data_IF_001877651943
#
_entry.id   IF_001877651943
#
_cell.length_a   1.000
_cell.length_b   1.000
_cell.length_c   1.000
_cell.angle_alpha   90.00
_cell.angle_beta   90.00
_cell.angle_gamma   90.00
#
_symmetry.space_group_name_H-M   'P 1'
#
loop_
_entity.id
_entity.type
_entity.pdbx_description
1 polymer ?
#
# COMPACT_ATOMS: atom_id res chain seq x y z
N UNK A 1 -5.68 -15.65 2.92
CA UNK A 1 -5.60 -15.34 4.63
C UNK A 1 -5.24 -17.17 5.11
N UNK A 2 -6.79 -17.71 4.10
CA UNK A 2 -6.16 -18.83 4.72
C UNK A 2 -5.36 -19.85 5.07
N UNK A 3 -4.19 -20.26 3.94
CA UNK A 3 -2.71 -20.41 3.63
C UNK A 3 -1.74 -20.12 5.15
N UNK A 4 -2.24 -18.76 5.67
CA UNK A 4 -1.83 -18.05 6.93
C UNK A 4 -1.96 -18.94 8.00
N UNK A 5 -3.82 -18.58 8.02
CA UNK A 5 -4.38 -19.03 9.02
C UNK A 5 -3.82 -20.60 9.83
N UNK A 6 -3.81 -21.63 8.06
CA UNK A 6 -3.64 -22.72 8.54
C UNK A 6 -2.35 -23.45 8.80
N UNK A 7 -1.03 -21.83 8.98
CA UNK A 7 0.47 -22.50 8.89
C UNK A 7 1.00 -22.92 7.71
N UNK A 8 0.39 -23.08 6.67
CA UNK A 8 0.87 -23.71 5.54
C UNK A 8 1.92 -22.32 5.33
N UNK A 9 1.64 -21.74 5.08
CA UNK A 9 2.90 -20.30 5.10
C UNK A 9 2.99 -19.14 6.49
N UNK A 10 4.69 -19.07 6.55
CA UNK A 10 4.32 -17.50 7.64
C UNK A 10 4.45 -16.55 6.53
N UNK A 11 4.18 -15.55 7.02
CA UNK A 11 3.99 -14.02 6.05
C UNK A 11 4.34 -13.01 7.17
N UNK A 12 5.65 -12.06 6.62
CA UNK A 12 6.10 -11.09 7.02
C UNK A 12 5.69 -9.92 6.28
N UNK A 13 5.45 -9.09 6.71
CA UNK A 13 5.32 -7.26 5.58
C UNK A 13 6.29 -6.27 6.29
N UNK A 14 6.71 -5.80 5.48
CA UNK A 14 8.03 -5.19 5.72
C UNK A 14 7.45 -3.56 4.78
N UNK A 15 7.20 -2.35 5.79
CA UNK A 15 7.17 -1.54 4.65
C UNK A 15 7.79 -0.89 4.85
N UNK A 16 8.38 -0.38 3.70
CA UNK A 16 9.73 0.43 3.47
C UNK A 16 9.26 1.80 4.00
N UNK A 17 8.67 2.44 3.12
CA UNK A 17 7.74 3.57 3.29
C UNK A 17 6.50 3.69 2.32
N UNK A 18 6.49 4.74 2.16
CA UNK A 18 4.78 5.61 1.92
C UNK A 18 4.59 4.62 0.40
N UNK A 19 5.90 4.39 -0.47
CA UNK A 19 5.10 3.71 -1.79
C UNK A 19 5.40 2.59 -1.75
N UNK A 20 6.33 1.66 -0.90
CA UNK A 20 6.93 0.64 -1.13
C UNK A 20 6.66 -0.41 0.13
N UNK A 21 6.29 -1.56 -0.06
CA UNK A 21 6.21 -2.51 1.14
C UNK A 21 7.08 -4.07 0.32
N UNK A 22 6.85 -4.73 1.18
CA UNK A 22 7.76 -6.12 0.78
C UNK A 22 6.76 -7.30 1.92
N UNK A 23 6.75 -7.93 0.94
CA UNK A 23 6.08 -9.40 1.56
C UNK A 23 7.48 -10.52 1.71
N UNK A 24 7.57 -11.44 2.66
CA UNK A 24 8.63 -12.31 3.08
C UNK A 24 7.34 -13.42 3.34
N UNK A 25 7.75 -14.27 2.36
CA UNK A 25 6.81 -15.59 2.74
C UNK A 25 7.39 -17.09 2.83
N UNK A 26 7.32 -17.72 3.98
CA UNK A 26 7.84 -18.91 4.44
C UNK A 26 7.01 -20.32 4.16
N UNK A 27 7.63 -20.92 3.19
CA UNK A 27 7.04 -22.31 2.90
C UNK A 27 7.20 -23.27 4.20
N UNK A 28 6.04 -23.40 4.80
CA UNK A 28 6.08 -24.33 5.94
C UNK A 28 6.08 -25.97 5.21
N UNK A 29 5.75 -26.34 4.14
CA UNK A 29 5.71 -27.46 3.69
C UNK A 29 6.75 -28.28 2.84
N UNK A 30 6.17 -29.51 2.71
CA UNK A 30 7.83 -30.07 1.83
C UNK A 30 7.70 -29.76 0.43
N UNK A 31 6.07 -29.48 0.06
CA UNK A 31 5.96 -29.02 -1.76
C UNK A 31 5.94 -27.54 -1.71
N UNK A 32 6.59 -27.63 -3.03
CA UNK A 32 6.40 -26.28 -3.64
C UNK A 32 5.12 -25.53 -3.81
N UNK A 33 5.13 -24.13 -3.35
CA UNK A 33 3.84 -23.34 -3.23
C UNK A 33 3.72 -22.25 -4.29
N UNK A 34 2.57 -22.31 -4.95
CA UNK A 34 2.37 -20.60 -5.81
C UNK A 34 1.37 -19.58 -4.83
N UNK A 35 1.77 -18.56 -4.92
CA UNK A 35 1.43 -17.66 -3.46
C UNK A 35 0.62 -16.51 -4.99
N UNK A 36 -0.59 -16.39 -5.03
CA UNK A 36 -1.68 -15.30 -5.44
C UNK A 36 -1.19 -14.25 -4.19
N UNK A 37 -0.94 -12.88 -4.79
CA UNK A 37 -0.57 -11.59 -4.32
C UNK A 37 -2.04 -11.05 -4.31
N UNK A 38 -3.21 -11.00 -3.26
CA UNK A 38 -4.17 -10.04 -3.85
C UNK A 38 -3.74 -8.64 -4.30
N UNK A 39 -4.64 -8.54 -5.54
CA UNK A 39 -4.37 -6.57 -5.35
C UNK A 39 -4.94 -5.61 -5.23
N UNK A 40 -5.00 -6.03 -3.30
CA UNK A 40 -4.93 -4.91 -2.59
C UNK A 40 -5.15 -5.76 -1.26
N UNK A 41 -4.46 -5.13 -0.07
CA UNK A 41 -4.60 -5.94 0.72
C UNK A 41 -4.58 -4.72 2.21
N UNK A 42 -4.93 -4.71 3.21
CA UNK A 42 -4.32 -4.02 4.23
C UNK A 42 -3.23 -3.98 4.90
N UNK A 43 -2.39 -2.92 5.29
CA UNK A 43 -1.14 -3.05 6.16
C UNK A 43 -1.48 -2.16 7.10
N UNK A 44 -1.64 -3.21 8.38
CA UNK A 44 -2.29 -2.67 9.68
C UNK A 44 -1.06 -2.40 10.44
N UNK A 45 -0.53 -1.02 11.07
CA UNK A 45 0.27 -1.38 12.01
C UNK A 45 0.40 -1.76 13.49
N UNK A 46 1.54 -2.61 13.81
CA UNK A 46 0.91 -3.87 15.60
C UNK A 46 0.11 -2.49 16.10
N UNK A 47 1.33 -1.31 16.14
CA UNK A 47 1.31 -0.02 17.34
C UNK A 47 0.49 1.20 16.53
N UNK A 48 -0.97 1.21 16.25
CA UNK A 48 -2.28 1.89 15.35
C UNK A 48 -1.87 3.07 15.61
N UNK A 49 -1.48 3.83 16.63
CA UNK A 49 -0.86 5.02 16.80
C UNK A 49 0.43 5.92 16.36
N UNK A 50 1.32 4.70 15.95
CA UNK A 50 2.80 5.42 16.03
C UNK A 50 2.95 5.89 14.43
N UNK A 51 2.17 5.71 13.50
CA UNK A 51 2.61 5.54 12.01
C UNK A 51 0.90 5.18 11.21
N UNK A 52 1.11 5.32 9.94
CA UNK A 52 0.33 5.48 8.63
C UNK A 52 -0.29 3.57 8.79
N UNK A 53 -1.31 3.26 8.69
CA UNK A 53 -1.58 2.20 7.97
C UNK A 53 -1.95 2.34 6.31
N UNK A 54 -1.89 1.49 5.90
CA UNK A 54 -2.24 1.57 4.07
C UNK A 54 -2.51 0.11 3.68
N UNK A 55 -3.09 0.62 2.13
CA UNK A 55 -3.38 -0.28 0.92
C UNK A 55 -2.07 -0.97 0.39
N UNK A 56 -1.33 -2.38 0.95
CA UNK A 56 -0.66 -2.72 0.09
C UNK A 56 -1.33 -3.25 -1.41
N UNK A 57 -0.44 -3.45 -2.27
CA UNK A 57 -0.81 -3.20 -3.79
C UNK A 57 0.11 -3.91 -4.40
N UNK A 58 -0.36 -4.71 -5.10
CA UNK A 58 0.31 -5.97 -5.46
C UNK A 58 -0.58 -6.91 -6.87
N UNK A 59 0.40 -7.56 -7.52
CA UNK A 59 -0.31 -8.29 -8.34
C UNK A 59 0.38 -9.72 -9.07
N UNK A 60 -0.21 -10.59 -9.26
CA UNK A 60 0.64 -12.07 -9.45
C UNK A 60 0.79 -12.96 -8.80
N UNK A 61 1.37 -13.89 -9.76
CA UNK A 61 1.98 -15.12 -8.90
C UNK A 61 3.58 -15.37 -8.58
N UNK A 62 3.89 -15.72 -7.03
CA UNK A 62 5.18 -16.16 -7.24
C UNK A 62 5.38 -17.33 -6.42
N UNK A 63 6.40 -17.85 -6.80
CA UNK A 63 7.16 -19.59 -5.98
C UNK A 63 7.33 -19.28 -4.69
N UNK A 64 7.09 -20.19 -3.99
CA UNK A 64 8.23 -20.74 -2.62
C UNK A 64 8.44 -22.19 -2.91
N UNK A 65 9.93 -22.39 -3.26
CA UNK A 65 10.06 -23.71 -3.37
C UNK A 65 10.08 -24.71 -1.76
N UNK A 66 9.67 -26.06 -1.11
CA UNK A 66 9.61 -26.23 -0.11
C UNK A 66 10.83 -25.83 1.10
N UNK A 67 9.92 -25.36 2.10
CA UNK A 67 10.89 -24.95 3.09
C UNK A 67 12.22 -23.91 3.23
N UNK A 68 11.37 -22.98 1.96
CA UNK A 68 12.20 -21.97 1.58
C UNK A 68 11.41 -20.35 1.94
N UNK A 69 12.08 -19.63 1.94
CA UNK A 69 11.33 -18.36 2.32
C UNK A 69 11.73 -17.51 0.23
N UNK A 70 10.80 -16.61 0.13
CA UNK A 70 10.55 -16.04 -0.80
C UNK A 70 9.85 -14.55 -0.83
N UNK A 71 10.70 -13.82 -1.61
CA UNK A 71 10.83 -12.20 -1.29
C UNK A 71 9.86 -11.73 -2.18
N UNK A 72 8.67 -11.11 -2.12
CA UNK A 72 8.14 -10.03 -3.36
C UNK A 72 7.69 -8.93 -3.08
N UNK A 73 8.58 -7.72 -3.57
CA UNK A 73 8.05 -6.44 -3.68
C UNK A 73 6.23 -5.86 -4.24
N UNK A 74 6.17 -5.15 -3.49
CA UNK A 74 4.53 -4.50 -3.74
C UNK A 74 4.20 -3.42 -3.41
N UNK A 75 3.35 -2.85 -4.03
CA UNK A 75 3.38 -1.10 -4.04
C UNK A 75 2.94 -0.84 -2.81
N UNK A 76 2.91 -0.04 -2.41
CA UNK A 76 1.95 0.97 -0.56
C UNK A 76 1.34 1.84 -1.38
N UNK A 77 0.21 2.53 -0.35
CA UNK A 77 -0.23 3.49 -0.50
C UNK A 77 -1.15 3.98 0.66
N UNK A 78 -0.58 5.45 1.25
CA UNK A 78 -1.16 5.37 2.82
C UNK A 78 -2.36 5.78 2.69
N UNK A 79 -3.33 5.25 3.70
CA UNK A 79 -4.79 5.38 3.94
C UNK A 79 -4.93 6.59 4.94
N UNK A 80 -4.00 6.56 5.87
CA UNK A 80 -3.98 8.00 6.91
C UNK A 80 -3.43 9.02 7.14
N UNK A 81 -3.97 9.87 6.15
CA UNK A 81 -3.41 11.10 6.13
C UNK A 81 -2.88 11.52 7.66
N UNK A 82 -1.68 12.40 7.87
CA UNK A 82 -1.26 13.23 9.03
C UNK A 82 -0.23 12.35 10.16
N UNK A 83 -0.54 11.14 9.96
CA UNK A 83 0.35 10.26 11.05
C UNK A 83 1.70 9.99 10.21
N UNK A 84 2.98 9.75 11.27
CA UNK A 84 4.11 9.77 10.55
C UNK A 84 4.19 8.71 9.79
N UNK A 85 4.82 8.97 8.81
CA UNK A 85 5.14 7.99 7.67
C UNK A 85 5.77 7.07 7.83
N UNK A 86 5.09 5.55 7.07
CA UNK A 86 5.77 4.21 7.13
C UNK A 86 7.21 3.95 7.46
N UNK A 87 7.93 3.28 8.37
CA UNK A 87 9.57 3.14 8.05
C UNK A 87 9.38 1.82 8.08
N UNK A 88 10.50 0.92 7.80
CA UNK A 88 11.09 -0.26 7.70
C UNK A 88 11.06 -1.15 9.35
N UNK A 89 11.69 -0.09 9.88
CA UNK A 89 11.69 -0.58 11.14
C UNK A 89 10.09 -0.60 12.44
N UNK A 90 9.45 -0.65 11.89
CA UNK A 90 7.62 -0.59 12.36
C UNK A 90 6.70 -1.93 11.69
N UNK A 91 6.40 -2.39 12.78
CA UNK A 91 5.74 -4.22 12.09
C UNK A 91 4.55 -3.41 12.14
N UNK A 92 3.77 -4.48 10.84
CA UNK A 92 2.71 -4.34 10.46
C UNK A 92 1.84 -5.67 10.02
N UNK A 93 0.92 -5.60 10.43
CA UNK A 93 0.16 -7.34 9.45
C UNK A 93 -0.45 -7.16 8.66
N UNK A 94 -0.99 -7.90 8.18
CA UNK A 94 -0.99 -8.46 6.68
C UNK A 94 -2.82 -8.83 6.82
N UNK A 95 -3.54 -7.79 6.34
CA UNK A 95 -5.40 -7.97 6.67
C UNK A 95 -5.58 -7.90 5.53
N UNK A 96 -7.27 -8.65 5.40
CA UNK A 96 -7.75 -7.95 4.07
C UNK A 96 -8.40 -6.59 4.16
N UNK A 97 -8.46 -6.01 2.99
CA UNK A 97 -8.36 -4.68 2.66
C UNK A 97 -9.56 -4.01 3.45
N UNK A 98 -10.29 -4.62 3.81
CA UNK A 98 -11.83 -4.43 4.49
C UNK A 98 -11.21 -3.94 6.23
N UNK A 99 -9.86 -4.13 6.51
CA UNK A 99 -9.79 -4.00 7.95
C UNK A 99 -9.29 -2.02 8.05
N UNK A 100 -8.90 -1.69 6.88
CA UNK A 100 -8.37 -0.21 6.71
C UNK A 100 -9.52 0.56 5.81
N UNK A 101 -10.06 -0.11 4.83
CA UNK A 101 -11.28 0.59 4.39
C UNK A 101 -12.15 0.15 3.53
N UNK A 102 -13.46 0.24 3.21
CA UNK A 102 -15.12 -0.59 2.75
C UNK A 102 -15.47 0.47 1.72
N UNK A 103 -14.93 1.36 1.52
CA UNK A 103 -14.92 2.16 0.31
C UNK A 103 -14.68 1.36 -0.90
N UNK A 104 -15.56 1.43 -1.67
CA UNK A 104 -15.44 0.79 -2.97
C UNK A 104 -14.55 1.47 -3.87
N UNK A 105 -14.84 2.89 -3.73
CA UNK A 105 -13.67 3.85 -5.08
C UNK A 105 -11.98 3.60 -4.79
N UNK A 106 -11.95 3.79 -2.99
CA UNK A 106 -10.57 3.70 -2.19
C UNK A 106 -10.04 2.31 -2.82
N UNK A 107 -11.41 1.07 -2.87
CA UNK A 107 -10.45 -0.45 -2.54
C UNK A 107 -10.31 -0.07 -4.65
N UNK A 108 -11.01 0.26 -5.61
CA UNK A 108 -10.43 -0.04 -6.64
C UNK A 108 -9.17 0.82 -7.23
N UNK A 109 -9.12 1.91 -6.91
CA UNK A 109 -7.78 3.00 -7.06
C UNK A 109 -6.73 1.97 -6.10
N UNK A 110 -6.67 1.10 -5.56
CA UNK A 110 -5.55 0.14 -4.69
C UNK A 110 -5.12 -0.85 -5.96
N UNK A 111 -6.52 -1.47 -6.77
CA UNK A 111 -6.08 -2.25 -7.38
C UNK A 111 -5.78 -2.02 -8.51
N UNK A 112 -6.30 -0.77 -9.14
CA UNK A 112 -5.34 0.06 -10.29
C UNK A 112 -4.37 0.32 -10.25
N UNK A 113 -3.70 0.51 -9.18
CA UNK A 113 -2.35 0.71 -8.83
C UNK A 113 -1.44 -0.35 -8.65
N UNK A 114 -1.92 -1.64 -7.94
CA UNK A 114 -1.70 -3.12 -8.05
C UNK A 114 -1.04 -3.39 -9.48
N UNK A 115 -2.24 -3.37 -10.40
CA UNK A 115 -2.05 -3.99 -11.68
C UNK A 115 -1.29 -2.51 -12.54
N UNK A 116 -0.43 -1.72 -11.72
CA UNK A 116 0.16 -0.88 -12.76
C UNK A 116 -1.00 -0.04 -13.57
N UNK A 117 -1.55 0.43 -13.69
CA UNK A 117 -3.18 1.22 -14.12
C UNK A 117 -2.61 2.56 -14.40
N UNK A 118 -2.44 2.93 -12.99
CA UNK A 118 -1.68 4.22 -12.91
C UNK A 118 -0.40 4.22 -11.39
N UNK A 119 -0.02 5.49 -11.84
CA UNK A 119 1.11 5.93 -10.79
C UNK A 119 0.93 5.79 -9.33
N UNK A 120 2.25 5.86 -8.40
CA UNK A 120 1.41 5.94 -7.11
C UNK A 120 0.97 7.64 -6.99
N UNK A 121 1.76 8.19 -7.54
CA UNK A 121 1.35 9.69 -7.09
C UNK A 121 -0.22 10.08 -7.44
N UNK A 122 -0.66 9.61 -8.40
CA UNK A 122 -2.00 9.09 -9.16
C UNK A 122 -2.91 8.85 -7.59
N UNK A 123 -2.82 7.58 -7.64
CA UNK A 123 -3.14 6.62 -6.56
C UNK A 123 -3.22 7.26 -4.88
N UNK A 124 -2.14 7.70 -4.69
CA UNK A 124 -2.07 8.78 -3.54
C UNK A 124 -2.46 10.02 -3.30
N UNK A 125 -2.88 10.58 -4.25
CA UNK A 125 -3.53 11.70 -4.16
C UNK A 125 -5.42 11.67 -4.34
N UNK A 126 -5.40 10.52 -5.02
CA UNK A 126 -6.98 10.27 -4.99
C UNK A 126 -7.35 9.54 -4.02
N UNK A 127 -6.94 8.50 -3.03
CA UNK A 127 -6.71 8.27 -1.73
C UNK A 127 -7.05 8.94 -0.87
N UNK A 128 -5.83 9.76 -0.79
CA UNK A 128 -6.28 10.73 0.30
C UNK A 128 -7.29 11.95 -0.04
N UNK A 129 -7.88 12.39 -0.85
CA UNK A 129 -8.90 12.97 -1.19
C UNK A 129 -9.81 12.09 -0.73
N UNK A 130 -10.25 10.62 -1.59
CA UNK A 130 -11.56 10.40 -1.05
C UNK A 130 -11.61 9.68 0.47
N UNK A 131 -10.55 9.24 0.94
CA UNK A 131 -10.74 8.34 2.52
C UNK A 131 -10.34 9.49 3.54
N UNK A 132 -9.36 10.85 3.27
CA UNK A 132 -9.15 11.49 4.16
C UNK A 132 -10.02 13.21 3.81
N UNK A 133 -10.62 13.36 2.98
CA UNK A 133 -11.34 14.21 3.11
C UNK A 133 -10.56 15.77 1.93
N UNK A 134 -9.11 15.55 2.03
CA UNK A 134 -8.67 16.11 1.84
C UNK A 134 -8.97 17.41 0.05
N UNK A 135 -9.11 18.30 -0.15
CA UNK A 135 -9.76 19.30 -0.99
C UNK A 135 -8.03 19.00 -2.48
N UNK A 136 -8.51 19.18 -3.15
CA UNK A 136 -7.15 19.53 -4.61
C UNK A 136 -6.42 20.70 -4.11
N UNK A 137 -6.82 21.77 -3.37
CA UNK A 137 -5.74 23.01 -3.53
C UNK A 137 -5.76 22.36 -1.64
N UNK A 138 -5.61 21.31 -1.09
CA UNK A 138 -4.56 21.40 -0.05
C UNK A 138 -3.99 20.19 -0.45
N UNK A 139 -3.82 19.95 -1.46
CA UNK A 139 -3.55 18.47 -1.96
C UNK A 139 -2.10 19.45 -2.96
N UNK A 140 -2.72 20.28 -3.77
CA UNK A 140 -1.81 20.96 -4.41
C UNK A 140 -0.22 21.77 -4.06
N UNK A 141 -1.08 22.68 -2.66
CA UNK A 141 -0.32 23.00 -1.91
C UNK A 141 0.83 22.43 -0.80
N UNK A 142 0.45 20.93 -0.77
CA UNK A 142 1.41 19.91 0.35
C UNK A 142 2.63 20.30 -0.75
N UNK A 143 4.16 20.27 0.47
CA UNK A 143 5.17 20.03 -0.20
C UNK A 143 6.23 18.69 0.76
N UNK A 144 7.02 18.90 0.13
CA UNK A 144 8.02 17.88 0.72
C UNK A 144 9.02 18.78 1.55
N UNK A 145 9.08 18.87 2.60
CA UNK A 145 10.46 19.43 3.30
C UNK A 145 11.50 18.98 3.60
N UNK A 146 12.28 19.60 2.42
CA UNK A 146 13.40 19.12 2.64
C UNK A 146 14.41 20.04 3.88
N UNK A 147 15.92 19.23 3.94
CA UNK A 147 16.98 19.96 5.40
C UNK A 147 17.80 20.88 4.43
N UNK A 148 18.13 20.92 3.20
CA UNK A 148 19.17 21.08 2.95
C UNK A 148 19.07 21.90 1.60
N UNK A 149 17.59 21.90 0.95
CA UNK A 149 17.22 22.77 -0.62
C UNK A 149 15.88 23.40 -0.24
N UNK A 150 15.07 23.87 -1.30
CA UNK A 150 13.74 24.72 -1.53
C UNK A 150 12.74 23.52 -0.90
N UNK A 151 12.02 23.55 -0.86
CA UNK A 151 10.71 22.75 -0.32
C UNK A 151 10.45 22.55 -2.08
N UNK A 152 9.84 21.21 -2.09
CA UNK A 152 9.12 20.53 -3.35
C UNK A 152 7.52 20.11 -3.18
N UNK A 153 6.91 20.75 -4.12
CA UNK A 153 5.41 20.28 -4.39
C UNK A 153 5.47 18.59 -3.83
N UNK A 154 4.65 18.31 -3.49
CA UNK A 154 4.38 16.76 -2.79
C UNK A 154 4.27 15.84 -4.36
N UNK A 155 3.05 16.50 -4.87
CA UNK A 155 2.59 16.46 -6.09
C UNK A 155 2.60 17.02 -7.17
N UNK A 156 3.07 16.52 -8.64
CA UNK A 156 2.72 17.42 -9.80
C UNK A 156 1.69 17.88 -9.97
N UNK A 157 1.64 18.98 -10.74
CA UNK A 157 0.27 19.09 -11.27
C UNK A 157 -0.22 18.49 -12.49
N UNK A 158 0.07 17.39 -12.51
CA UNK A 158 -0.53 16.43 -13.76
C UNK A 158 -0.58 15.41 -12.83
N UNK A 159 0.00 15.27 -11.91
CA UNK A 159 -0.64 13.63 -11.23
C UNK A 159 -1.91 13.87 -10.73
N UNK A 160 -2.13 15.43 -10.03
CA UNK A 160 -3.59 15.90 -9.21
C UNK A 160 -4.61 16.10 -10.36
N UNK A 161 -4.47 16.58 -11.84
CA UNK A 161 -5.14 16.13 -12.83
C UNK A 161 -5.84 15.09 -12.93
N UNK A 162 -5.05 14.30 -13.09
CA UNK A 162 -5.36 12.51 -13.71
C UNK A 162 -5.98 12.02 -12.15
N UNK A 163 -5.61 12.59 -10.91
CA UNK A 163 -6.28 11.95 -9.57
C UNK A 163 -7.80 12.49 -9.59
N UNK A 164 -7.93 14.20 -9.68
CA UNK A 164 -9.36 14.20 -9.97
C UNK A 164 -10.49 13.76 -10.70
N UNK A 165 -9.57 13.57 -12.11
CA UNK A 165 -10.76 12.88 -12.92
C UNK A 165 -10.79 11.73 -12.78
N UNK A 166 -9.94 10.70 -12.33
CA UNK A 166 -10.10 9.13 -11.56
C UNK A 166 -10.93 9.11 -10.27
N UNK A 167 -11.10 10.36 -9.91
CA UNK A 167 -12.41 10.40 -8.60
C UNK A 167 -13.29 10.58 -9.18
N UNK A 168 -13.54 11.36 -10.00
CA UNK A 168 -14.81 11.87 -10.27
C UNK A 168 -15.56 10.90 -11.26
N UNK A 169 -14.98 9.51 -11.57
CA UNK A 169 -15.78 8.64 -12.22
C UNK A 169 -15.79 6.85 -11.16
N UNK A 170 -15.35 7.19 -9.83
CA UNK A 170 -15.30 6.71 -9.12
C UNK A 170 -16.90 6.31 -7.83
#
# INVERSE_FOLDING_TARGET
HEAIDSGTIDVRLIVKNGQQARIVAKNNTDQPLTIQVPEAFAAVPVLAQTTQGGGGTGSGLFNVPPEKVAKHDVGFVCLEHGKPDPRSTMQYELKPISAMTTDPAVVAILQMHGRQQIPHAVAQAAVWHLANGLSWNQLASKERKNLSIPNTPYFSKVALQWASQLAAHM
#
